data_IF_279269623110
#
_entry.id   IF_279269623110
#
_cell.length_a   1.000
_cell.length_b   1.000
_cell.length_c   1.000
_cell.angle_alpha   90.00
_cell.angle_beta   90.00
_cell.angle_gamma   90.00
#
_symmetry.space_group_name_H-M   'P 1'
#
loop_
_entity.id
_entity.type
_entity.pdbx_description
1 polymer ?
#
# COMPACT_ATOMS: atom_id res chain seq x y z
N UNK A 1 25.67 16.45 -12.25
CA UNK A 1 24.55 17.11 -12.54
C UNK A 1 23.12 16.53 -11.61
N UNK A 2 22.35 17.74 -11.13
CA UNK A 2 21.04 17.79 -10.03
C UNK A 2 20.03 17.33 -10.68
N UNK A 3 19.63 16.17 -10.58
CA UNK A 3 18.25 16.04 -10.63
C UNK A 3 16.80 16.63 -9.73
N UNK A 4 17.12 17.49 -9.35
CA UNK A 4 16.03 18.26 -8.65
C UNK A 4 16.74 19.45 -8.32
N UNK A 5 15.65 20.90 -8.83
CA UNK A 5 16.50 22.31 -8.58
C UNK A 5 15.26 22.77 -8.01
N UNK A 6 15.18 24.45 -7.27
CA UNK A 6 14.24 25.04 -6.83
C UNK A 6 14.34 26.49 -7.27
N UNK A 7 13.47 26.93 -7.79
CA UNK A 7 13.19 28.04 -8.06
C UNK A 7 13.13 29.22 -7.10
N UNK A 8 13.78 30.25 -6.20
CA UNK A 8 13.56 31.11 -5.63
C UNK A 8 13.00 32.63 -5.83
N UNK A 9 12.00 32.57 -7.14
CA UNK A 9 11.89 33.63 -7.65
C UNK A 9 12.37 34.52 -8.52
N UNK A 10 13.78 33.85 -8.73
CA UNK A 10 15.05 35.26 -9.71
C UNK A 10 16.16 34.16 -10.48
N UNK A 11 16.04 33.16 -9.86
CA UNK A 11 17.20 32.02 -10.17
C UNK A 11 17.63 30.65 -9.74
N UNK A 12 16.97 29.71 -10.66
CA UNK A 12 17.70 28.36 -10.23
C UNK A 12 18.55 27.75 -9.61
N UNK A 13 18.38 26.86 -8.76
CA UNK A 13 19.53 26.38 -7.53
C UNK A 13 19.27 24.82 -7.66
N UNK A 14 20.53 24.01 -7.22
CA UNK A 14 20.22 23.10 -6.34
C UNK A 14 19.61 22.77 -5.51
N UNK A 15 18.25 21.67 -5.13
CA UNK A 15 17.45 21.17 -3.82
C UNK A 15 18.62 20.38 -2.84
N UNK A 16 19.66 21.72 -1.98
CA UNK A 16 20.65 20.75 -1.24
C UNK A 16 21.41 19.77 -2.04
N UNK A 17 22.25 18.89 -1.67
CA UNK A 17 23.11 18.04 -2.88
C UNK A 17 22.43 17.78 -4.00
N UNK A 18 21.26 17.50 -4.20
CA UNK A 18 20.39 16.96 -4.99
C UNK A 18 20.54 15.65 -5.17
N UNK A 19 20.35 15.24 -6.37
CA UNK A 19 19.91 13.27 -6.33
C UNK A 19 21.07 12.98 -7.23
N UNK A 20 21.05 11.50 -8.09
CA UNK A 20 22.29 11.17 -8.52
C UNK A 20 21.65 10.47 -9.95
N UNK A 21 20.42 10.91 -9.79
CA UNK A 21 20.12 9.95 -10.76
C UNK A 21 18.39 11.13 -11.03
N UNK A 22 17.61 10.23 -12.39
CA UNK A 22 16.04 11.37 -12.86
C UNK A 22 15.03 11.01 -12.34
N UNK A 23 14.62 12.24 -11.64
CA UNK A 23 13.00 11.98 -10.93
C UNK A 23 11.63 12.07 -11.88
N UNK A 24 11.00 11.06 -11.79
CA UNK A 24 9.99 10.90 -12.22
C UNK A 24 8.88 11.10 -11.59
N UNK A 25 8.65 11.89 -10.29
CA UNK A 25 7.39 11.96 -9.37
C UNK A 25 8.06 12.83 -8.20
N UNK A 26 7.23 13.97 -7.82
CA UNK A 26 7.31 15.06 -6.94
C UNK A 26 5.75 15.21 -5.65
N UNK A 27 5.95 15.01 -4.96
CA UNK A 27 4.69 15.33 -4.20
C UNK A 27 5.59 16.44 -2.82
N UNK A 28 4.39 17.04 -2.16
CA UNK A 28 4.62 18.20 -1.15
C UNK A 28 3.49 17.80 -0.11
N UNK A 29 4.15 17.62 1.19
CA UNK A 29 3.19 17.26 2.59
C UNK A 29 3.99 18.62 3.53
N UNK A 30 3.46 19.65 3.83
CA UNK A 30 4.08 20.62 4.68
C UNK A 30 4.83 21.24 4.03
N UNK A 31 6.11 21.11 5.02
CA UNK A 31 7.69 21.19 4.76
C UNK A 31 8.41 20.48 4.17
N UNK A 32 7.79 19.58 4.20
CA UNK A 32 8.78 18.40 3.41
C UNK A 32 8.11 17.99 2.02
N UNK A 33 9.12 17.77 0.92
CA UNK A 33 9.35 17.37 -0.27
C UNK A 33 9.81 15.60 -0.37
N UNK A 34 8.77 14.98 -0.34
CA UNK A 34 8.98 13.52 -1.50
C UNK A 34 9.32 13.16 -2.36
N UNK A 35 10.63 12.47 -3.07
CA UNK A 35 10.59 12.71 -4.61
C UNK A 35 10.64 10.94 -4.96
N UNK A 36 10.36 11.07 -6.09
CA UNK A 36 10.39 9.29 -6.68
C UNK A 36 10.60 9.34 -7.87
N UNK A 37 11.80 7.99 -8.30
CA UNK A 37 12.57 8.56 -9.37
C UNK A 37 13.43 7.02 -9.85
N UNK A 38 14.39 7.22 -10.20
CA UNK A 38 15.42 6.17 -10.63
C UNK A 38 16.75 6.10 -10.21
N UNK A 39 16.64 7.54 -9.24
CA UNK A 39 18.15 7.59 -8.19
C UNK A 39 18.23 6.44 -7.16
N UNK A 40 19.56 6.48 -6.92
CA UNK A 40 19.87 5.33 -5.60
C UNK A 40 20.83 6.36 -4.90
N UNK A 41 21.30 7.18 -4.74
CA UNK A 41 21.69 8.28 -3.92
C UNK A 41 21.66 9.62 -4.30
N UNK A 42 22.20 10.44 -3.13
CA UNK A 42 22.45 12.37 -3.07
C UNK A 42 23.50 12.40 -3.71
N UNK A 43 23.61 13.37 -3.99
CA UNK A 43 24.36 14.19 -4.47
C UNK A 43 24.93 13.70 -5.83
N UNK A 44 25.91 14.88 -6.69
CA UNK A 44 26.38 14.13 -8.26
C UNK A 44 27.46 13.63 -8.11
N UNK A 45 28.13 13.10 -6.73
CA UNK A 45 29.24 12.09 -6.61
C UNK A 45 28.72 10.93 -6.13
N UNK A 46 27.74 10.46 -5.55
CA UNK A 46 26.95 9.51 -5.33
C UNK A 46 26.90 9.37 -4.16
N UNK A 47 26.51 9.95 -2.99
CA UNK A 47 27.05 9.36 -1.39
C UNK A 47 26.06 8.70 -1.28
N UNK A 48 25.89 7.29 -1.54
CA UNK A 48 24.94 6.48 -0.56
C UNK A 48 24.05 6.96 0.48
N UNK A 49 23.02 7.62 0.49
CA UNK A 49 21.94 7.30 1.60
C UNK A 49 21.70 5.90 1.51
N UNK A 50 21.96 4.82 1.88
CA UNK A 50 21.96 3.58 1.74
C UNK A 50 19.58 3.34 2.09
N UNK A 51 19.24 2.50 1.66
CA UNK A 51 18.04 2.25 1.61
C UNK A 51 16.93 3.49 0.93
N UNK A 52 17.70 4.31 0.09
CA UNK A 52 16.97 4.95 -1.10
C UNK A 52 16.00 4.34 -2.10
N UNK A 53 15.34 3.54 -1.77
CA UNK A 53 14.67 2.33 -3.12
C UNK A 53 14.06 3.09 -3.76
N UNK A 54 14.76 4.23 -4.38
CA UNK A 54 13.78 5.09 -5.68
C UNK A 54 12.75 6.24 -4.88
N UNK A 55 13.03 6.40 -3.79
CA UNK A 55 11.78 7.54 -2.65
C UNK A 55 13.10 8.13 -1.79
N UNK A 56 12.46 9.07 -1.95
CA UNK A 56 13.37 10.10 -1.07
C UNK A 56 12.65 11.59 0.23
N UNK A 57 12.87 11.93 1.08
CA UNK A 57 12.10 12.97 1.35
C UNK A 57 13.09 14.09 1.85
N UNK A 58 12.68 14.77 1.16
CA UNK A 58 13.55 16.32 1.55
C UNK A 58 12.84 17.62 3.05
N UNK A 59 13.74 17.62 4.04
CA UNK A 59 13.26 18.13 5.03
C UNK A 59 13.18 19.23 5.00
N UNK A 60 13.52 20.02 3.96
CA UNK A 60 14.07 21.44 4.31
C UNK A 60 15.25 21.85 4.33
N UNK A 61 16.63 21.03 5.00
CA UNK A 61 17.54 20.61 4.70
C UNK A 61 18.54 19.33 4.26
N UNK A 62 18.02 18.54 4.52
CA UNK A 62 18.28 17.61 4.25
C UNK A 62 17.14 16.28 3.48
N UNK A 63 18.32 15.44 2.38
CA UNK A 63 17.41 14.01 2.44
C UNK A 63 17.81 13.24 3.11
N UNK A 64 16.66 12.36 3.05
CA UNK A 64 16.49 11.22 4.07
C UNK A 64 15.95 10.08 2.98
N UNK A 65 16.34 8.79 3.49
CA UNK A 65 15.13 7.37 3.01
C UNK A 65 14.08 7.27 4.17
N UNK A 66 12.84 6.31 2.82
CA UNK A 66 11.86 6.28 4.33
C UNK A 66 11.72 5.28 4.77
N UNK A 67 12.92 4.04 4.38
CA UNK A 67 13.78 2.85 5.23
C UNK A 67 12.56 1.70 4.36
N UNK A 68 13.03 0.48 4.81
CA UNK A 68 12.08 -0.78 4.30
C UNK A 68 12.65 -0.59 3.02
N UNK A 69 12.70 -2.66 2.08
CA UNK A 69 12.83 -2.73 1.28
C UNK A 69 11.99 -2.39 0.39
N UNK A 70 11.50 -2.03 -0.61
CA UNK A 70 10.42 -2.22 -1.81
C UNK A 70 11.45 -2.76 -3.16
N UNK A 71 10.92 -3.71 -3.87
CA UNK A 71 11.39 -4.15 -5.03
C UNK A 71 10.51 -3.35 -6.32
N UNK A 72 10.74 -2.00 -6.49
CA UNK A 72 10.59 -1.26 -7.77
C UNK A 72 11.67 -0.83 -8.53
N UNK A 73 11.58 -1.28 -10.07
CA UNK A 73 12.34 -0.49 -10.94
C UNK A 73 12.94 0.86 -11.06
N UNK A 74 11.77 1.90 -10.80
CA UNK A 74 11.70 3.06 -10.66
C UNK A 74 9.83 3.41 -10.23
N UNK A 75 9.54 4.89 -9.47
CA UNK A 75 9.07 5.39 -9.14
C UNK A 75 8.61 6.81 -10.32
N UNK A 76 7.15 6.20 -10.70
CA UNK A 76 7.15 7.09 -12.02
C UNK A 76 5.36 8.30 -11.49
N UNK A 77 5.23 7.97 -10.26
CA UNK A 77 4.05 7.91 -9.51
C UNK A 77 4.01 8.38 -8.22
N UNK A 78 3.96 9.56 -7.71
CA UNK A 78 3.93 9.32 -6.14
C UNK A 78 2.47 10.40 -5.49
N UNK A 79 1.75 10.06 -4.32
CA UNK A 79 1.18 10.71 -3.90
C UNK A 79 1.01 10.75 -1.93
N UNK A 80 1.13 12.09 -1.20
CA UNK A 80 1.00 11.89 0.06
C UNK A 80 -0.24 12.54 0.18
N UNK A 81 -0.54 11.55 1.87
CA UNK A 81 -1.85 11.74 2.80
C UNK A 81 -1.58 11.67 4.03
N UNK A 82 -1.27 12.79 4.30
CA UNK A 82 -1.08 12.79 6.28
C UNK A 82 0.21 11.90 5.86
N UNK A 83 0.23 10.86 7.07
CA UNK A 83 1.64 10.40 7.13
C UNK A 83 1.84 9.38 5.90
N UNK A 84 1.38 9.10 5.33
CA UNK A 84 0.82 7.92 4.30
C UNK A 84 1.80 8.06 3.02
N UNK A 85 2.32 7.41 2.48
CA UNK A 85 3.15 7.82 1.05
C UNK A 85 2.74 6.76 0.14
N UNK A 86 2.15 7.55 -0.91
CA UNK A 86 1.83 5.89 -1.74
C UNK A 86 2.81 5.91 -3.39
N UNK A 87 3.12 5.05 -3.68
CA UNK A 87 3.82 5.24 -4.77
C UNK A 87 3.67 3.99 -5.86
N UNK A 88 3.82 4.56 -7.10
CA UNK A 88 3.78 3.63 -8.44
C UNK A 88 4.76 3.71 -10.06
N UNK A 89 4.95 2.37 -9.85
CA UNK A 89 6.27 2.46 -10.86
C UNK A 89 6.45 0.95 -11.71
N UNK A 90 7.35 1.00 -12.35
CA UNK A 90 8.26 -0.38 -13.23
C UNK A 90 8.32 -1.22 -12.44
N UNK A 91 7.51 -2.51 -12.77
CA UNK A 91 7.68 -3.59 -11.18
C UNK A 91 8.49 -4.69 -11.62
N UNK A 92 9.55 -4.99 -10.61
CA UNK A 92 9.56 -6.77 -10.84
C UNK A 92 9.77 -7.01 -9.54
N UNK A 93 9.18 -7.65 -8.93
CA UNK A 93 9.00 -8.28 -7.50
C UNK A 93 7.16 -8.79 -7.34
N UNK A 94 7.39 -10.17 -6.94
CA UNK A 94 5.79 -10.67 -6.60
C UNK A 94 5.31 -10.27 -5.38
N UNK A 95 5.42 -9.28 -4.53
CA UNK A 95 4.81 -9.13 -3.55
C UNK A 95 3.98 -7.40 -3.62
N UNK A 96 4.36 -7.02 -4.68
CA UNK A 96 4.13 -5.37 -4.62
C UNK A 96 3.89 -5.30 -6.22
N UNK A 97 2.91 -5.18 -6.78
CA UNK A 97 2.57 -5.03 -8.15
C UNK A 97 2.13 -3.67 -8.42
N UNK A 98 3.28 -3.01 -8.92
CA UNK A 98 2.95 -1.49 -9.71
C UNK A 98 2.56 -0.33 -8.35
N UNK A 99 2.22 -0.58 -7.88
CA UNK A 99 1.50 0.39 -6.11
C UNK A 99 1.96 -0.43 -5.26
N UNK A 100 2.34 0.60 -4.12
CA UNK A 100 3.11 0.22 -2.99
C UNK A 100 2.42 1.41 -2.14
N UNK A 101 2.24 1.20 -0.62
CA UNK A 101 2.15 2.20 0.37
C UNK A 101 3.38 2.38 1.51
N UNK A 102 3.68 2.94 2.52
CA UNK A 102 4.36 3.31 3.36
C UNK A 102 3.09 3.88 4.08
N UNK A 103 3.04 3.51 5.59
CA UNK A 103 2.82 3.83 6.26
C UNK A 103 3.27 4.74 7.69
N UNK A 104 4.37 5.37 7.49
CA UNK A 104 5.24 5.70 8.30
C UNK A 104 6.36 5.03 8.80
N UNK A 105 6.91 3.65 8.48
CA UNK A 105 7.23 2.96 9.35
C UNK A 105 7.51 1.39 8.55
N UNK A 106 6.70 1.23 7.74
CA UNK A 106 6.70 -0.31 6.49
C UNK A 106 5.92 0.44 5.37
N UNK A 107 6.77 -0.87 4.65
CA UNK A 107 6.20 -0.79 2.90
C UNK A 107 5.19 -1.71 2.77
N UNK A 108 3.91 -1.85 2.03
CA UNK A 108 2.80 -2.81 1.89
C UNK A 108 2.58 -2.41 0.64
N UNK A 109 2.13 -3.71 -0.14
CA UNK A 109 1.19 -3.34 -1.73
C UNK A 109 -0.20 -2.86 -0.97
N UNK A 110 -1.29 -2.44 -2.29
CA UNK A 110 -2.15 -2.42 -2.16
C UNK A 110 -3.11 -3.24 -2.67
N UNK A 111 -4.35 -3.99 -1.99
CA UNK A 111 -5.19 -4.67 -2.41
C UNK A 111 -4.88 -5.63 -3.62
N UNK A 112 -3.38 -6.56 -3.58
CA UNK A 112 -3.10 -7.49 -4.52
C UNK A 112 -2.46 -7.20 -5.97
N UNK A 113 -2.24 -5.32 -5.89
CA UNK A 113 -2.15 -4.48 -6.42
C UNK A 113 -2.24 -4.24 -7.91
N UNK A 114 -1.54 -3.93 -8.86
CA UNK A 114 -1.13 -3.73 -10.06
C UNK A 114 -0.49 -4.23 -11.37
N UNK A 115 -0.94 -4.98 -12.30
CA UNK A 115 -0.17 -6.21 -12.69
C UNK A 115 1.06 -5.54 -13.60
N UNK A 116 0.79 -4.11 -13.76
CA UNK A 116 1.57 -3.91 -14.65
C UNK A 116 1.89 -1.77 -14.11
N UNK A 117 2.64 -1.42 -15.17
CA UNK A 117 3.52 0.42 -14.52
C UNK A 117 2.11 1.30 -14.33
N UNK A 118 2.74 1.69 -12.98
CA UNK A 118 1.52 2.80 -12.79
C UNK A 118 2.01 4.24 -13.20
N UNK A 119 0.96 4.97 -13.66
CA UNK A 119 1.62 6.33 -14.31
C UNK A 119 1.51 7.61 -13.00
N UNK A 120 0.28 7.38 -13.00
CA UNK A 120 -0.58 8.39 -12.12
C UNK A 120 -0.80 8.29 -10.42
N UNK A 121 -1.00 8.92 -9.59
CA UNK A 121 -1.62 8.33 -8.97
C UNK A 121 -2.41 9.75 -7.70
N UNK A 122 -3.80 9.94 -7.34
CA UNK A 122 -4.36 10.50 -6.96
C UNK A 122 -4.87 10.28 -5.20
N UNK A 123 -4.84 11.12 -4.12
CA UNK A 123 -5.33 10.79 -3.18
C UNK A 123 -7.00 11.29 -3.07
N UNK A 124 -7.62 11.28 -2.59
CA UNK A 124 -9.01 11.90 -2.67
C UNK A 124 -10.22 11.54 -1.37
N UNK A 125 -9.65 12.24 -0.32
CA UNK A 125 -10.10 11.73 1.37
C UNK A 125 -9.32 10.11 1.57
N UNK A 126 -9.73 9.17 1.90
CA UNK A 126 -9.53 7.84 2.24
C UNK A 126 -9.41 6.87 0.64
N UNK A 127 -9.74 7.75 -0.48
CA UNK A 127 -9.68 6.99 -1.23
C UNK A 127 -8.53 6.91 -2.11
N UNK A 128 -8.00 6.01 -2.85
CA UNK A 128 -6.97 6.38 -3.84
C UNK A 128 -7.02 5.84 -4.90
N UNK A 129 -6.88 6.46 -6.18
CA UNK A 129 -6.89 6.64 -7.55
C UNK A 129 -5.64 6.32 -8.34
N UNK A 130 -5.60 5.26 -9.04
CA UNK A 130 -4.41 4.30 -9.76
C UNK A 130 -4.93 4.92 -11.20
N UNK A 131 -3.44 5.37 -12.08
CA UNK A 131 -3.72 5.25 -13.58
C UNK A 131 -2.52 4.77 -14.14
N UNK A 132 -2.56 4.10 -15.38
CA UNK A 132 -1.61 3.08 -15.56
C UNK A 132 -1.87 2.24 -16.80
N UNK A 133 -1.19 1.10 -16.97
CA UNK A 133 -1.18 0.44 -18.04
C UNK A 133 -1.81 -0.66 -17.67
N UNK A 134 -2.33 -0.88 -16.36
CA UNK A 134 -2.60 -2.18 -15.83
C UNK A 134 -4.01 -2.91 -16.23
N UNK A 135 -3.75 -4.23 -16.82
CA UNK A 135 -5.30 -4.56 -17.51
C UNK A 135 -6.14 -5.35 -15.82
N UNK A 136 -5.26 -5.59 -14.62
CA UNK A 136 -5.95 -6.43 -13.90
C UNK A 136 -5.26 -6.15 -12.49
N UNK A 137 -6.01 -6.40 -11.49
CA UNK A 137 -5.86 -5.48 -9.86
C UNK A 137 -5.99 -6.87 -9.29
N UNK A 138 -4.55 -7.58 -9.23
CA UNK A 138 -4.45 -8.90 -8.49
C UNK A 138 -3.06 -9.77 -9.13
N UNK A 139 -2.65 -10.07 -8.00
CA UNK A 139 -1.66 -11.74 -8.69
C UNK A 139 -2.41 -13.12 -9.45
N UNK A 140 -3.63 -13.01 -9.35
CA UNK A 140 -4.75 -13.70 -10.15
C UNK A 140 -5.00 -12.91 -11.67
N UNK A 141 -4.13 -14.34 -12.17
CA UNK A 141 -4.12 -13.57 -13.49
C UNK A 141 -5.28 -13.48 -14.32
N UNK A 142 -6.61 -13.92 -13.74
CA UNK A 142 -7.60 -12.94 -14.80
C UNK A 142 -8.15 -12.01 -14.77
N UNK A 143 -7.79 -11.42 -15.90
CA UNK A 143 -8.09 -10.08 -16.24
C UNK A 143 -9.47 -9.15 -15.63
N UNK A 144 -9.65 -7.99 -15.04
CA UNK A 144 -10.52 -7.19 -14.89
C UNK A 144 -11.06 -6.78 -15.72
N UNK A 145 -12.46 -7.31 -16.45
CA UNK A 145 -12.76 -6.96 -17.48
C UNK A 145 -13.59 -4.73 -17.41
N UNK A 146 -13.33 -3.87 -18.06
CA UNK A 146 -13.67 -2.89 -17.95
C UNK A 146 -12.78 -2.13 -16.76
N UNK A 147 -11.61 -2.39 -16.46
CA UNK A 147 -10.94 -1.57 -15.84
C UNK A 147 -10.57 -0.53 -16.46
N UNK A 148 -10.22 -0.04 -17.56
CA UNK A 148 -10.37 1.06 -18.06
C UNK A 148 -8.76 1.83 -17.62
N UNK A 149 -7.98 1.40 -17.37
CA UNK A 149 -6.56 1.63 -16.73
C UNK A 149 -6.83 2.11 -15.65
N UNK A 150 -7.60 2.49 -14.86
CA UNK A 150 -7.98 3.10 -13.70
C UNK A 150 -8.38 1.93 -12.84
N UNK A 151 -7.76 2.17 -11.00
CA UNK A 151 -8.25 1.56 -10.12
C UNK A 151 -8.16 2.50 -9.04
N UNK A 152 -9.41 1.83 -8.27
CA UNK A 152 -9.60 3.15 -7.37
C UNK A 152 -9.66 1.62 -6.06
N UNK A 153 -8.49 2.24 -4.82
CA UNK A 153 -8.76 1.37 -3.60
C UNK A 153 -8.74 2.56 -2.53
N UNK A 154 -9.33 1.85 -0.97
CA UNK A 154 -9.57 2.56 -0.32
C UNK A 154 -8.76 2.28 1.32
N UNK A 155 -7.76 3.42 1.71
CA UNK A 155 -7.20 3.24 2.83
C UNK A 155 -7.53 2.88 3.94
N UNK A 156 -8.92 2.15 4.04
CA UNK A 156 -9.53 2.29 5.40
C UNK A 156 -9.45 0.47 4.77
N UNK A 157 -9.49 -0.29 4.07
CA UNK A 157 -9.04 -1.54 3.43
C UNK A 157 -7.99 -2.22 4.53
N UNK A 158 -8.11 -2.11 5.55
CA UNK A 158 -7.21 -3.59 6.41
C UNK A 158 -7.54 -4.50 5.53
N UNK A 159 -7.46 -5.47 4.71
CA UNK A 159 -7.38 -6.61 4.79
C UNK A 159 -6.38 -6.91 5.38
N UNK A 160 -6.18 -6.88 6.97
CA UNK A 160 -5.29 -7.54 7.50
C UNK A 160 -5.85 -8.90 7.20
N UNK A 161 -4.90 -9.66 5.86
CA UNK A 161 -4.81 -10.93 5.94
C UNK A 161 -5.05 -11.72 7.45
N UNK A 162 -6.40 -12.00 7.82
CA UNK A 162 -6.44 -12.85 9.24
C UNK A 162 -5.55 -14.22 8.76
N UNK A 163 -4.30 -14.10 9.50
CA UNK A 163 -3.58 -14.92 9.13
C UNK A 163 -3.87 -16.05 10.94
N UNK A 164 -4.28 -17.03 10.42
CA UNK A 164 -4.50 -17.49 11.77
C UNK A 164 -3.52 -19.05 11.27
N UNK A 165 -2.55 -19.50 12.07
CA UNK A 165 -1.92 -20.61 11.75
C UNK A 165 -2.75 -21.70 11.82
N UNK A 166 -2.42 -22.37 10.12
CA UNK A 166 -2.58 -23.56 9.61
C UNK A 166 -3.90 -23.25 9.22
N UNK A 167 -4.99 -22.37 8.97
CA UNK A 167 -6.23 -21.74 8.31
C UNK A 167 -6.05 -20.95 7.26
N UNK A 168 -7.36 -21.49 6.14
CA UNK A 168 -7.05 -19.97 5.30
C UNK A 168 -8.30 -19.48 5.75
N UNK A 169 -8.42 -18.13 5.69
CA UNK A 169 -9.46 -16.79 5.61
C UNK A 169 -9.88 -16.26 4.58
N UNK A 170 -10.98 -16.55 3.90
CA UNK A 170 -11.61 -15.89 3.11
C UNK A 170 -12.84 -14.82 3.69
N UNK A 171 -12.58 -13.71 3.12
CA UNK A 171 -13.84 -12.24 3.40
C UNK A 171 -14.45 -12.45 2.38
N UNK A 172 -16.49 -13.03 3.12
CA UNK A 172 -17.02 -12.95 1.73
C UNK A 172 -17.89 -11.56 2.19
N UNK A 173 -18.16 -10.73 2.60
CA UNK A 173 -18.62 -9.63 2.42
C UNK A 173 -18.92 -8.71 3.68
N UNK A 174 -19.12 -7.73 3.50
CA UNK A 174 -19.03 -6.38 5.20
C UNK A 174 -20.09 -5.60 4.58
N UNK A 175 -21.07 -5.49 5.90
CA UNK A 175 -21.92 -4.38 5.58
C UNK A 175 -22.24 -4.06 6.98
N UNK A 176 -21.93 -2.50 6.88
CA UNK A 176 -22.42 -1.58 8.21
C UNK A 176 -20.86 -2.49 9.38
N UNK A 177 -21.20 -2.59 10.51
CA UNK A 177 -20.62 -3.21 11.22
C UNK A 177 -20.15 -4.86 11.45
N UNK A 178 -21.09 -5.78 10.13
CA UNK A 178 -20.95 -6.75 10.05
C UNK A 178 -20.01 -7.66 9.06
N UNK A 179 -19.16 -8.80 9.29
CA UNK A 179 -18.74 -9.48 8.31
C UNK A 179 -18.93 -10.63 8.38
N UNK A 180 -18.72 -11.43 7.24
CA UNK A 180 -19.28 -12.49 6.62
C UNK A 180 -17.67 -13.52 6.18
N UNK A 181 -17.45 -14.00 6.73
CA UNK A 181 -15.82 -14.67 6.31
C UNK A 181 -16.05 -16.70 6.41
N UNK A 182 -15.80 -16.60 5.29
CA UNK A 182 -15.34 -18.29 5.23
C UNK A 182 -13.76 -19.06 5.93
N UNK A 183 -14.27 -20.14 6.45
CA UNK A 183 -12.70 -20.51 6.96
C UNK A 183 -12.53 -22.27 6.85
N UNK A 184 -10.96 -22.16 5.83
CA UNK A 184 -10.69 -23.37 5.40
C UNK A 184 -9.83 -23.99 6.27
N UNK A 185 -10.15 -25.22 6.91
CA UNK A 185 -9.13 -26.01 8.20
C UNK A 185 -8.25 -27.48 7.17
N UNK A 186 -6.86 -27.68 7.34
CA UNK A 186 -6.82 -28.89 6.79
C UNK A 186 -8.07 -30.13 6.99
N UNK A 187 -8.03 -30.73 6.23
CA UNK A 187 -8.52 -32.43 6.41
C UNK A 187 -8.42 -32.69 7.92
N UNK A 188 -9.62 -33.12 8.86
CA UNK A 188 -9.45 -33.32 10.31
C UNK A 188 -8.82 -32.83 11.19
N UNK A 189 -8.74 -31.65 10.74
CA UNK A 189 -8.69 -30.14 12.11
C UNK A 189 -9.91 -29.83 12.21
N UNK A 190 -10.14 -29.63 13.57
CA UNK A 190 -10.96 -28.96 14.58
C UNK A 190 -11.30 -27.25 14.10
N UNK A 191 -12.15 -26.85 13.68
CA UNK A 191 -12.51 -25.64 13.71
C UNK A 191 -13.48 -24.64 14.52
N UNK A 192 -12.45 -24.49 15.37
CA UNK A 192 -12.96 -23.91 16.90
C UNK A 192 -12.62 -22.20 17.13
N UNK A 193 -13.92 -21.82 17.58
CA UNK A 193 -13.66 -20.04 17.77
C UNK A 193 -12.29 -19.24 18.23
N UNK A 194 -12.08 -20.26 19.20
CA UNK A 194 -11.40 -20.23 20.21
C UNK A 194 -9.67 -20.01 19.86
N UNK A 195 -9.35 -20.31 18.41
CA UNK A 195 -8.20 -20.34 17.59
C UNK A 195 -7.94 -19.05 17.19
N UNK A 196 -8.99 -17.87 17.13
CA UNK A 196 -8.91 -16.72 16.04
C UNK A 196 -9.48 -15.24 17.03
N UNK A 197 -8.01 -14.86 17.20
CA UNK A 197 -8.06 -13.56 17.89
C UNK A 197 -8.32 -12.59 16.62
N UNK A 198 -9.53 -12.62 16.05
CA UNK A 198 -9.77 -11.11 15.52
C UNK A 198 -9.80 -9.95 16.61
N UNK A 199 -9.06 -9.09 16.28
CA UNK A 199 -8.75 -8.16 17.34
C UNK A 199 -9.90 -6.97 17.00
N UNK A 200 -10.78 -6.69 18.03
CA UNK A 200 -11.97 -5.58 17.56
C UNK A 200 -13.08 -6.26 17.19
N UNK A 201 -13.12 -7.72 17.04
CA UNK A 201 -14.55 -8.49 16.54
C UNK A 201 -14.48 -9.44 17.64
N UNK A 202 -16.52 -9.34 17.76
CA UNK A 202 -17.02 -10.24 18.39
C UNK A 202 -17.88 -11.11 17.40
N UNK A 203 -18.00 -12.55 17.92
CA UNK A 203 -18.59 -13.43 17.56
C UNK A 203 -20.44 -13.55 17.85
N UNK A 204 -21.35 -13.37 16.49
CA UNK A 204 -22.65 -12.80 16.43
C UNK A 204 -23.17 -14.39 16.61
N UNK A 205 -22.56 -15.48 15.75
CA UNK A 205 -23.09 -16.62 15.87
C UNK A 205 -22.78 -18.03 15.84
N UNK A 206 -23.06 -18.91 16.91
CA UNK A 206 -22.25 -20.09 15.86
C UNK A 206 -21.85 -20.47 14.88
N UNK A 207 -21.21 -21.09 13.85
CA UNK A 207 -20.47 -20.95 12.43
C UNK A 207 -21.87 -22.02 12.16
N UNK A 208 -22.26 -21.68 10.73
CA UNK A 208 -22.73 -22.15 9.99
C UNK A 208 -22.03 -22.99 8.86
N UNK A 209 -22.45 -24.21 8.32
CA UNK A 209 -22.12 -25.28 7.80
C UNK A 209 -21.92 -24.42 6.15
N UNK A 210 -20.31 -24.19 5.95
CA UNK A 210 -19.96 -23.35 4.90
C UNK A 210 -20.88 -24.50 3.48
N UNK A 211 -20.60 -23.69 2.16
CA UNK A 211 -20.87 -24.44 1.08
C UNK A 211 -20.51 -25.54 0.59
N UNK A 212 -20.32 -25.60 -0.26
CA UNK A 212 -19.77 -27.13 -1.41
C UNK A 212 -18.51 -27.88 -1.09
N UNK A 213 -17.86 -27.44 -0.30
CA UNK A 213 -16.32 -27.52 -0.30
C UNK A 213 -16.82 -28.34 1.43
N UNK A 214 -16.12 -29.46 1.18
CA UNK A 214 -15.63 -30.29 2.58
C UNK A 214 -14.97 -29.63 3.96
N UNK A 215 -15.01 -29.41 4.82
CA UNK A 215 -14.05 -28.54 6.24
C UNK A 215 -14.37 -27.43 5.55
N UNK A 216 -15.53 -26.64 5.15
CA UNK A 216 -15.65 -24.98 5.06
C UNK A 216 -16.86 -25.07 6.79
N UNK A 217 -16.57 -23.79 7.23
CA UNK A 217 -17.20 -23.38 8.10
C UNK A 217 -17.46 -21.77 7.37
N UNK A 218 -18.90 -21.12 8.18
CA UNK A 218 -18.86 -19.87 7.66
C UNK A 218 -18.92 -18.95 9.07
N UNK A 219 -18.37 -17.93 9.06
CA UNK A 219 -18.74 -17.09 10.38
C UNK A 219 -19.86 -15.74 10.01
N UNK A 220 -20.49 -15.41 10.79
CA UNK A 220 -20.95 -13.85 10.96
C UNK A 220 -20.05 -12.90 12.29
N UNK A 221 -19.24 -12.14 11.96
CA UNK A 221 -18.73 -11.12 13.01
C UNK A 221 -19.37 -10.22 12.98
N UNK A 222 -19.15 -9.14 14.79
CA UNK A 222 -20.00 -7.98 14.74
C UNK A 222 -18.34 -7.34 15.17
N UNK A 223 -17.95 -5.96 14.72
CA UNK A 223 -16.76 -5.06 14.15
C UNK A 223 -17.20 -4.43 15.66
N UNK A 224 -16.72 -4.83 16.58
CA UNK A 224 -16.88 -4.08 18.06
C UNK A 224 -16.25 -2.93 17.81
N UNK A 225 -15.09 -2.37 17.43
CA UNK A 225 -14.25 -1.06 17.49
C UNK A 225 -14.69 -0.54 16.32
N UNK A 226 -15.13 0.53 16.54
CA UNK A 226 -15.15 1.17 14.75
C UNK A 226 -14.67 2.58 15.03
N UNK A 227 -13.63 3.12 16.20
CA UNK A 227 -13.02 4.22 16.91
C UNK A 227 -11.64 3.97 16.29
N UNK A 228 -11.44 4.86 15.11
CA UNK A 228 -10.31 5.60 15.13
C UNK A 228 -10.17 7.06 15.97
N UNK A 229 -9.98 7.12 17.12
CA UNK A 229 -9.32 7.74 18.15
C UNK A 229 -8.73 9.07 17.19
N UNK A 230 -9.78 10.42 17.26
CA UNK A 230 -9.33 11.63 17.11
C UNK A 230 -8.19 11.89 17.82
N UNK A 231 -6.87 12.17 17.45
CA UNK A 231 -6.40 13.00 17.96
C UNK A 231 -6.54 13.78 19.27
N UNK A 232 -5.92 13.00 20.85
CA UNK A 232 -6.48 14.91 21.34
C UNK A 232 -6.16 15.94 21.51
N UNK A 233 -7.13 16.33 21.28
CA UNK A 233 -6.67 18.44 20.85
C UNK A 233 -5.63 18.84 22.38
#
# INVERSE_FOLDING_TARGET
MNYVTKWNGTSWSALGSGLNYGVGALAVSGTDLYVGGWFSGVGAGGTAVSGLYHVAKWNGTAWSALGGSISLNGVRALAVSGTEVYVGGDISGLAILGIAKWNGSTWSGLDGGLNTTVFSIAVSGTNIYAGGNFTNVSTTATPVPGLNYVAKFTSAENKSAISCKNVVVKLISISGKTATLEVYAPKGAAISPSLYTIKNAKVKSAPIAGGAVANTKTWILEIIDTTVKPPLK
#
